data_IF_445829410837
#
_entry.id   IF_445829410837
#
_cell.length_a   1.000
_cell.length_b   1.000
_cell.length_c   1.000
_cell.angle_alpha   90.00
_cell.angle_beta   90.00
_cell.angle_gamma   90.00
#
_symmetry.space_group_name_H-M   'P 1'
#
loop_
_entity.id
_entity.type
_entity.pdbx_description
1 polymer ?
#
# COMPACT_ATOMS: atom_id res chain seq x y z
N UNK A 1 28.27 -17.73 10.09
CA UNK A 1 26.66 -17.07 10.13
C UNK A 1 26.52 -17.60 8.29
N UNK A 2 25.45 -18.32 8.11
CA UNK A 2 24.42 -18.56 7.17
C UNK A 2 23.41 -17.12 6.96
N UNK A 3 24.24 -16.48 6.23
CA UNK A 3 23.16 -15.31 5.76
C UNK A 3 21.85 -15.69 5.45
N UNK A 4 21.40 -16.54 4.22
CA UNK A 4 20.27 -16.75 4.02
C UNK A 4 20.08 -18.43 4.23
N UNK A 5 18.84 -18.60 4.02
CA UNK A 5 17.63 -20.02 3.89
C UNK A 5 17.32 -19.94 2.69
N UNK A 6 17.56 -21.02 1.79
CA UNK A 6 17.35 -21.64 0.59
C UNK A 6 15.81 -21.62 0.18
N UNK A 7 14.36 -20.97 1.56
CA UNK A 7 13.24 -21.50 1.72
C UNK A 7 12.81 -19.94 1.34
N UNK A 8 13.24 -18.90 1.68
CA UNK A 8 12.89 -17.49 0.90
C UNK A 8 13.79 -17.23 -0.01
N UNK A 9 13.03 -17.29 -1.03
CA UNK A 9 12.82 -16.90 -2.88
C UNK A 9 12.84 -15.17 -1.98
N UNK A 10 13.74 -14.58 -1.73
CA UNK A 10 13.92 -13.37 -1.49
C UNK A 10 13.32 -12.16 -2.94
N UNK A 11 12.40 -11.55 -3.09
CA UNK A 11 11.69 -10.71 -4.07
C UNK A 11 12.92 -9.62 -4.04
N UNK A 12 12.98 -9.43 -5.44
CA UNK A 12 13.99 -8.38 -5.83
C UNK A 12 13.70 -7.33 -5.61
N UNK A 13 12.24 -7.39 -5.34
CA UNK A 13 11.37 -6.01 -5.12
C UNK A 13 11.37 -5.52 -3.63
N UNK A 14 12.42 -5.88 -2.62
CA UNK A 14 13.23 -5.52 -1.16
C UNK A 14 14.65 -5.76 -0.96
N UNK A 15 14.80 -4.57 -0.86
CA UNK A 15 16.44 -4.77 -0.97
C UNK A 15 16.99 -4.79 1.04
N UNK A 16 17.68 -5.64 1.23
CA UNK A 16 18.14 -5.37 3.15
C UNK A 16 18.77 -3.82 2.80
N UNK A 17 17.57 -3.54 3.75
CA UNK A 17 18.77 -2.11 4.40
C UNK A 17 20.28 -2.77 5.14
N UNK A 18 20.76 -1.66 4.61
CA UNK A 18 22.47 -2.00 5.05
C UNK A 18 22.95 -0.46 5.97
N UNK A 19 23.25 -0.67 6.91
CA UNK A 19 23.47 0.56 7.68
C UNK A 19 24.72 1.96 6.95
N UNK A 20 24.19 2.84 7.08
CA UNK A 20 25.03 4.01 6.42
C UNK A 20 24.55 4.59 5.13
N UNK A 21 23.48 3.76 4.80
CA UNK A 21 22.76 3.28 3.42
C UNK A 21 21.73 4.45 3.36
N UNK A 22 21.22 4.61 1.81
CA UNK A 22 19.62 5.46 1.88
C UNK A 22 18.77 4.20 2.05
N UNK A 23 17.79 4.75 3.20
CA UNK A 23 16.44 3.79 3.24
C UNK A 23 15.49 3.76 2.20
N UNK A 24 15.81 2.73 1.00
CA UNK A 24 14.08 2.46 0.06
C UNK A 24 12.89 2.42 0.32
N UNK A 25 12.08 3.21 -0.20
CA UNK A 25 10.90 3.51 0.18
C UNK A 25 9.66 3.38 -1.29
N UNK A 26 8.31 2.84 -1.19
CA UNK A 26 7.90 3.39 -1.98
C UNK A 26 6.84 4.72 -2.48
N UNK A 27 7.18 5.19 -3.17
CA UNK A 27 6.71 7.15 -3.13
C UNK A 27 6.68 7.69 -4.57
N UNK A 28 6.50 8.77 -4.77
CA UNK A 28 5.73 9.27 -6.07
C UNK A 28 6.87 11.15 -5.86
N UNK A 29 7.36 10.87 -7.08
CA UNK A 29 8.41 11.77 -7.20
C UNK A 29 8.10 12.83 -8.42
N UNK A 30 8.80 13.87 -8.68
CA UNK A 30 8.78 14.73 -10.16
C UNK A 30 10.67 14.57 -10.41
N UNK A 31 10.73 14.26 -11.70
CA UNK A 31 11.96 14.21 -12.78
C UNK A 31 12.37 15.34 -12.52
N UNK A 32 14.17 15.42 -11.92
CA UNK A 32 14.57 16.89 -11.94
C UNK A 32 15.57 16.53 -12.87
N UNK A 33 15.80 15.77 -13.66
CA UNK A 33 16.84 15.02 -14.71
C UNK A 33 16.98 13.79 -15.11
N UNK A 34 17.18 13.49 -16.19
CA UNK A 34 17.06 11.95 -17.15
C UNK A 34 18.23 11.47 -17.77
N UNK A 35 18.70 10.76 -18.26
CA UNK A 35 19.43 10.44 -18.83
C UNK A 35 18.94 9.22 -19.86
N UNK A 36 17.47 8.97 -19.84
CA UNK A 36 16.79 7.88 -20.31
C UNK A 36 15.53 8.63 -21.11
N UNK A 37 15.34 8.60 -21.98
CA UNK A 37 14.23 8.85 -22.83
C UNK A 37 13.11 8.85 -22.72
N UNK A 38 12.96 7.35 -21.86
CA UNK A 38 11.58 7.38 -21.42
C UNK A 38 10.91 8.83 -19.99
N UNK A 39 11.74 8.88 -19.14
CA UNK A 39 11.52 9.92 -18.60
C UNK A 39 12.10 11.84 -18.75
N UNK A 40 10.97 12.34 -18.81
CA UNK A 40 11.62 13.75 -19.31
C UNK A 40 11.19 14.66 -18.05
N UNK A 41 12.04 15.83 -17.33
CA UNK A 41 11.70 16.89 -16.56
C UNK A 41 10.19 17.21 -16.52
N UNK A 42 10.26 17.52 -15.01
CA UNK A 42 8.63 17.53 -15.06
C UNK A 42 7.88 16.17 -15.08
N UNK A 43 8.12 15.52 -15.27
CA UNK A 43 7.39 13.79 -15.17
C UNK A 43 7.43 13.57 -13.82
N UNK A 44 5.98 13.71 -13.23
CA UNK A 44 5.60 12.56 -12.02
C UNK A 44 5.60 10.74 -12.27
N UNK A 45 6.22 10.45 -11.47
CA UNK A 45 6.62 9.18 -11.11
C UNK A 45 6.26 8.60 -10.13
N UNK A 46 6.14 6.99 -10.13
CA UNK A 46 5.82 6.75 -8.58
C UNK A 46 6.98 5.21 -8.97
N UNK A 47 7.09 4.47 -7.79
CA UNK A 47 8.00 3.41 -7.29
C UNK A 47 9.24 3.20 -6.24
N UNK A 48 9.99 2.95 -6.11
CA UNK A 48 10.71 2.81 -4.97
C UNK A 48 11.88 3.74 -5.05
N UNK A 49 12.08 4.50 -4.26
CA UNK A 49 12.94 5.86 -4.48
C UNK A 49 13.68 5.53 -2.81
N UNK A 50 14.70 6.65 -2.90
CA UNK A 50 15.14 6.82 -1.64
C UNK A 50 14.58 7.19 -0.37
N UNK A 51 13.96 7.51 0.99
CA UNK A 51 14.06 8.08 1.81
C UNK A 51 14.92 9.63 2.16
N UNK A 52 14.77 10.30 1.08
CA UNK A 52 15.37 11.52 1.18
C UNK A 52 15.25 12.78 -0.04
N UNK A 53 15.43 13.72 -0.07
CA UNK A 53 15.17 14.97 -0.48
C UNK A 53 15.52 14.85 -2.23
N UNK A 54 16.30 13.85 -2.60
CA UNK A 54 16.75 13.98 -4.14
C UNK A 54 17.24 12.27 -4.27
N UNK A 55 16.79 11.47 -4.99
CA UNK A 55 17.20 10.23 -5.49
C UNK A 55 17.77 10.03 -6.52
N UNK A 56 18.69 9.51 -7.14
CA UNK A 56 19.08 8.97 -8.24
C UNK A 56 18.74 7.53 -8.62
N UNK A 57 18.13 7.10 -9.30
CA UNK A 57 17.60 5.98 -9.81
C UNK A 57 18.82 5.13 -10.55
N UNK A 58 19.37 4.41 -10.75
CA UNK A 58 19.91 4.01 -12.14
C UNK A 58 19.11 2.78 -12.79
N UNK A 59 19.32 2.95 -14.33
CA UNK A 59 18.12 2.08 -15.37
C UNK A 59 18.34 0.45 -14.76
N UNK A 60 19.33 0.04 -14.76
CA UNK A 60 18.88 -1.23 -14.11
C UNK A 60 18.31 -1.69 -12.67
N UNK A 61 18.10 -0.64 -11.95
CA UNK A 61 17.13 -0.54 -10.88
C UNK A 61 15.86 0.10 -10.91
N UNK A 62 15.64 0.87 -12.10
CA UNK A 62 14.51 1.80 -11.91
C UNK A 62 13.02 0.94 -11.94
N UNK A 63 12.36 1.12 -11.13
CA UNK A 63 11.21 0.48 -10.67
C UNK A 63 10.35 1.80 -11.14
N UNK A 64 10.58 2.94 -11.66
CA UNK A 64 9.80 3.62 -12.06
C UNK A 64 8.60 3.65 -13.15
N UNK A 65 7.61 4.23 -12.73
CA UNK A 65 6.34 4.03 -14.17
C UNK A 65 6.08 5.49 -13.61
N UNK A 66 5.95 6.47 -14.83
CA UNK A 66 5.35 7.52 -15.36
C UNK A 66 3.81 7.51 -14.06
N UNK A 67 3.07 8.85 -13.44
CA UNK A 67 2.02 8.75 -12.74
C UNK A 67 1.41 9.52 -13.44
N UNK A 68 0.17 8.95 -14.13
CA UNK A 68 -1.03 9.98 -14.85
C UNK A 68 -1.80 10.05 -12.94
N UNK A 69 -2.38 11.92 -12.72
CA UNK A 69 -2.60 12.05 -11.48
C UNK A 69 -4.25 11.77 -11.57
N UNK A 70 -4.64 11.34 -12.66
CA UNK A 70 -5.96 11.62 -13.09
C UNK A 70 -7.15 12.63 -12.17
N UNK A 71 -6.86 13.65 -11.81
CA UNK A 71 -7.04 14.92 -11.19
C UNK A 71 -6.93 14.48 -9.62
N UNK A 72 -6.55 13.54 -9.34
CA UNK A 72 -6.22 13.08 -7.73
C UNK A 72 -5.08 13.79 -7.17
N UNK A 73 -5.21 13.99 -5.44
CA UNK A 73 -3.99 14.41 -5.24
C UNK A 73 -2.62 13.21 -4.98
N UNK A 74 -1.25 13.76 -5.03
CA UNK A 74 -0.54 12.90 -5.53
C UNK A 74 -0.30 12.08 -3.92
N UNK A 75 -0.73 12.51 -2.60
CA UNK A 75 -0.23 11.47 -1.59
C UNK A 75 -1.31 10.20 -2.27
N UNK A 76 -2.85 10.37 -2.21
CA UNK A 76 -3.66 9.14 -2.45
C UNK A 76 -2.96 7.95 -3.60
N UNK A 77 -1.50 8.02 -4.23
CA UNK A 77 -1.12 7.17 -4.83
C UNK A 77 -0.09 6.64 -3.85
N UNK A 78 0.44 7.27 -2.63
CA UNK A 78 1.07 6.12 -1.85
C UNK A 78 0.09 5.23 -1.01
N UNK A 79 -1.59 5.64 -0.66
CA UNK A 79 -2.51 4.82 -0.13
C UNK A 79 -3.50 4.33 -1.02
N UNK A 80 -4.51 4.83 -1.16
CA UNK A 80 -5.81 4.02 -2.10
C UNK A 80 -5.35 3.68 -3.37
N UNK A 81 -4.63 4.61 -4.13
CA UNK A 81 -4.13 4.67 -5.34
C UNK A 81 -2.51 3.90 -5.80
N UNK A 82 -2.54 3.53 -5.12
CA UNK A 82 -0.81 3.02 -4.36
C UNK A 82 -0.82 1.64 -4.38
N UNK A 83 0.11 1.27 -3.73
CA UNK A 83 0.48 -0.46 -3.06
C UNK A 83 -0.95 -0.84 -2.19
N UNK A 84 -1.34 -0.06 -0.99
CA UNK A 84 -2.10 -0.40 -0.08
C UNK A 84 -3.74 -0.80 -1.21
N UNK A 85 -3.85 0.00 -1.96
CA UNK A 85 -5.59 -0.01 -2.32
C UNK A 85 -5.19 -1.24 -3.25
N UNK A 86 -4.06 -1.32 -3.80
CA UNK A 86 -3.95 -2.50 -5.00
C UNK A 86 -3.92 -3.73 -4.23
N UNK A 87 -3.06 -3.86 -3.08
CA UNK A 87 -2.98 -4.75 -1.93
C UNK A 87 -4.46 -5.20 -1.50
N UNK A 88 -5.14 -4.04 -0.94
CA UNK A 88 -6.97 -4.54 -0.74
C UNK A 88 -7.96 -5.10 -1.60
N UNK A 89 -7.76 -4.56 -2.72
CA UNK A 89 -8.51 -5.06 -3.83
C UNK A 89 -8.23 -6.38 -4.15
N UNK A 90 -6.90 -6.59 -4.60
CA UNK A 90 -6.27 -8.06 -4.76
C UNK A 90 -6.14 -9.51 -3.29
N UNK A 91 -5.92 -8.86 -2.24
CA UNK A 91 -6.13 -9.94 -1.10
C UNK A 91 -7.88 -10.05 -1.62
N UNK A 92 -8.62 -9.27 -1.11
CA UNK A 92 -10.10 -9.62 -0.85
C UNK A 92 -10.64 -10.20 -2.01
N UNK A 93 -10.36 -9.44 -3.51
CA UNK A 93 -10.94 -9.98 -4.57
C UNK A 93 -10.45 -11.25 -5.12
N UNK A 94 -9.29 -10.88 -5.44
CA UNK A 94 -8.28 -12.15 -6.28
C UNK A 94 -8.02 -13.39 -5.13
N UNK A 95 -7.51 -13.02 -4.07
CA UNK A 95 -7.25 -14.38 -3.19
C UNK A 95 -8.41 -14.32 -2.43
N UNK A 96 -8.83 -13.95 -1.38
CA UNK A 96 -10.30 -14.39 -0.47
C UNK A 96 -11.09 -14.82 -1.73
N UNK A 97 -11.24 -14.33 -2.70
CA UNK A 97 -12.75 -14.43 -3.71
C UNK A 97 -14.17 -14.30 -3.15
N UNK A 98 -13.83 -12.90 -2.36
CA UNK A 98 -15.51 -13.13 -0.81
C UNK A 98 -16.59 -12.97 -2.58
N UNK A 99 -17.77 -12.93 -1.89
CA UNK A 99 -18.86 -12.79 -2.32
C UNK A 99 -19.61 -11.92 -1.15
N UNK A 100 -20.95 -11.18 -2.16
CA UNK A 100 -21.97 -10.82 -1.28
C UNK A 100 -22.60 -11.64 -0.25
N UNK A 101 -22.48 -10.73 0.87
CA UNK A 101 -23.56 -11.77 2.42
C UNK A 101 -22.34 -12.37 2.90
N UNK A 102 -20.92 -12.56 2.34
CA UNK A 102 -20.10 -13.05 3.23
C UNK A 102 -19.39 -12.45 4.50
N UNK A 103 -18.96 -12.97 5.63
CA UNK A 103 -19.03 -12.15 6.74
C UNK A 103 -17.52 -12.13 6.48
N UNK A 104 -16.66 -10.80 6.72
CA UNK A 104 -15.44 -10.57 6.75
C UNK A 104 -14.94 -10.19 7.89
N UNK A 105 -13.75 -10.69 8.33
CA UNK A 105 -13.21 -10.14 9.29
C UNK A 105 -11.71 -9.97 9.04
N UNK A 106 -11.57 -8.60 9.44
CA UNK A 106 -10.14 -7.59 9.08
C UNK A 106 -9.32 -7.01 10.60
N UNK A 107 -8.39 -7.74 10.66
CA UNK A 107 -7.40 -7.30 11.62
C UNK A 107 -6.39 -5.80 11.29
N UNK A 108 -6.59 -5.37 12.49
CA UNK A 108 -5.51 -3.69 11.81
C UNK A 108 -6.55 -3.33 10.98
N UNK A 109 -7.82 -3.03 11.05
CA UNK A 109 -9.09 -2.77 10.52
C UNK A 109 -8.58 -1.21 10.19
N UNK A 110 -7.88 -0.50 10.85
CA UNK A 110 -7.38 1.20 11.36
C UNK A 110 -6.55 1.23 10.49
N UNK A 111 -5.42 0.30 9.69
CA UNK A 111 -4.44 0.47 8.93
C UNK A 111 -4.93 0.95 7.84
N UNK A 112 -3.82 1.38 6.75
CA UNK A 112 -3.90 1.81 5.42
C UNK A 112 -4.33 0.88 4.61
N UNK A 113 -3.98 -0.80 4.81
CA UNK A 113 -4.57 -1.75 4.02
C UNK A 113 -6.15 -1.72 4.38
N UNK A 114 -6.05 -2.05 5.69
CA UNK A 114 -7.65 -2.50 6.31
C UNK A 114 -8.64 -1.83 6.19
N UNK A 115 -8.69 -0.84 6.19
CA UNK A 115 -9.88 0.20 6.44
C UNK A 115 -10.41 0.29 5.08
N UNK A 116 -9.62 0.05 3.94
CA UNK A 116 -9.87 -0.11 2.30
C UNK A 116 -10.15 -1.54 2.35
N UNK A 117 -9.59 -2.45 2.77
CA UNK A 117 -10.66 -3.85 3.04
C UNK A 117 -11.99 -3.77 3.39
N UNK A 118 -12.68 -2.96 4.15
CA UNK A 118 -13.67 -2.98 5.33
C UNK A 118 -14.30 -2.59 4.63
N UNK A 119 -14.30 -1.12 3.82
CA UNK A 119 -15.05 -0.57 3.02
C UNK A 119 -15.04 -1.13 1.50
N UNK A 120 -14.48 -1.77 1.23
CA UNK A 120 -14.45 -2.46 0.01
C UNK A 120 -15.71 -3.99 0.29
N UNK A 121 -15.33 -4.59 1.37
CA UNK A 121 -15.87 -5.40 1.60
C UNK A 121 -17.53 -5.76 2.32
N UNK A 122 -17.65 -4.24 3.00
CA UNK A 122 -18.83 -3.48 3.00
C UNK A 122 -19.61 -3.13 1.46
N UNK A 123 -19.24 -2.39 0.36
CA UNK A 123 -19.36 -1.96 -0.91
C UNK A 123 -20.15 -3.21 -1.37
N UNK A 124 -19.01 -4.16 -1.30
CA UNK A 124 -19.53 -5.62 -2.27
C UNK A 124 -20.52 -6.36 -1.07
N UNK A 125 -21.22 -5.67 0.03
CA UNK A 125 -22.46 -6.22 0.10
C UNK A 125 -22.12 -7.25 1.17
N UNK A 126 -20.57 -7.60 2.16
CA UNK A 126 -20.30 -8.48 2.67
C UNK A 126 -20.97 -7.62 4.30
N UNK A 127 -21.22 -8.36 5.35
CA UNK A 127 -20.78 -8.48 6.58
C UNK A 127 -19.72 -7.85 6.81
N UNK A 128 -19.07 -6.96 7.65
CA UNK A 128 -17.50 -7.19 8.22
C UNK A 128 -17.49 -6.36 9.54
N UNK A 129 -16.66 -6.90 10.39
CA UNK A 129 -16.23 -6.72 11.35
C UNK A 129 -14.45 -6.44 11.29
N UNK A 130 -14.29 -5.51 12.37
CA UNK A 130 -13.03 -4.67 12.33
C UNK A 130 -12.41 -4.99 13.85
N UNK A 131 -11.15 -5.21 13.88
CA UNK A 131 -10.12 -4.97 15.49
C UNK A 131 -9.43 -4.02 15.18
N UNK A 132 -9.07 -2.70 15.91
CA UNK A 132 -7.85 -2.34 16.21
C UNK A 132 -7.21 -2.49 17.54
N UNK A 133 -6.02 -0.93 17.36
CA UNK A 133 -5.17 -1.59 19.07
C UNK A 133 -6.10 -0.44 19.97
N UNK A 134 -6.73 0.62 19.89
CA UNK A 134 -7.56 1.19 20.82
C UNK A 134 -8.81 1.76 20.49
N UNK A 135 -9.56 2.18 21.56
CA UNK A 135 -10.97 2.58 21.28
C UNK A 135 -11.19 3.27 20.69
N UNK A 136 -10.65 4.24 20.23
CA UNK A 136 -10.65 5.97 19.33
C UNK A 136 -10.45 5.60 18.08
N UNK A 137 -9.69 4.32 17.59
CA UNK A 137 -9.23 3.71 16.22
C UNK A 137 -10.76 3.14 16.02
N UNK A 138 -11.15 2.34 17.02
CA UNK A 138 -12.09 1.79 16.47
C UNK A 138 -13.77 2.71 16.38
N UNK A 139 -13.99 3.61 16.92
CA UNK A 139 -14.85 4.74 16.68
C UNK A 139 -14.53 5.05 15.72
N UNK A 140 -13.29 5.32 14.71
CA UNK A 140 -13.16 5.98 13.75
C UNK A 140 -13.66 4.46 12.51
N UNK A 141 -13.38 3.68 13.13
CA UNK A 141 -13.88 2.55 12.15
C UNK A 141 -15.03 2.66 11.65
N UNK A 142 -15.89 2.57 12.80
CA UNK A 142 -17.52 2.25 12.71
C UNK A 142 -18.01 3.53 12.19
N UNK A 143 -17.24 5.04 12.38
CA UNK A 143 -17.87 5.93 11.96
C UNK A 143 -17.57 6.08 10.45
N UNK A 144 -16.12 6.00 10.07
CA UNK A 144 -15.94 5.95 8.68
C UNK A 144 -16.14 4.97 7.50
N UNK A 145 -16.04 4.07 7.86
CA UNK A 145 -16.12 2.62 7.09
C UNK A 145 -17.38 2.24 7.54
N UNK A 146 -18.36 2.49 8.11
CA UNK A 146 -19.36 1.04 8.52
C UNK A 146 -18.64 -0.45 9.12
N UNK A 147 -17.65 -0.29 9.44
CA UNK A 147 -16.90 -1.77 9.98
C UNK A 147 -17.51 -1.61 11.47
N UNK A 148 -18.24 -2.39 11.57
CA UNK A 148 -18.73 -3.14 13.12
C UNK A 148 -17.33 -3.14 14.14
N UNK A 149 -17.18 -2.71 15.07
CA UNK A 149 -16.02 -2.72 16.15
C UNK A 149 -16.25 -4.08 17.25
N UNK A 150 -15.11 -4.24 18.28
CA UNK A 150 -14.93 -5.76 18.29
C UNK A 150 -16.30 -6.15 19.34
N UNK A 151 -17.16 -4.88 19.95
CA UNK A 151 -18.24 -5.65 20.90
C UNK A 151 -19.37 -6.53 19.60
N UNK A 152 -19.49 -6.04 18.58
CA UNK A 152 -20.34 -6.49 17.48
C UNK A 152 -20.21 -8.26 17.57
N UNK A 153 -19.31 -9.12 18.23
CA UNK A 153 -19.06 -10.15 18.19
C UNK A 153 -20.05 -10.63 19.53
N UNK A 154 -20.10 -9.92 20.87
CA UNK A 154 -19.88 -10.78 22.23
C UNK A 154 -21.79 -10.38 22.49
#
# INVERSE_FOLDING_TARGET
MKLHSSSHAVSSATRFITPGQAISAYGVAEVVASSDSEFQKVDLVKGFIHWAEYSVVKAEECTLTKLDTLGFPLTYYLGILGMSGHTAYTGLFGVGKVKEGDKVFVSAASGSVGNLVGQFAKLHGCYVVGCAGSDQKEEKLVMAGGIAGREAWL
#
